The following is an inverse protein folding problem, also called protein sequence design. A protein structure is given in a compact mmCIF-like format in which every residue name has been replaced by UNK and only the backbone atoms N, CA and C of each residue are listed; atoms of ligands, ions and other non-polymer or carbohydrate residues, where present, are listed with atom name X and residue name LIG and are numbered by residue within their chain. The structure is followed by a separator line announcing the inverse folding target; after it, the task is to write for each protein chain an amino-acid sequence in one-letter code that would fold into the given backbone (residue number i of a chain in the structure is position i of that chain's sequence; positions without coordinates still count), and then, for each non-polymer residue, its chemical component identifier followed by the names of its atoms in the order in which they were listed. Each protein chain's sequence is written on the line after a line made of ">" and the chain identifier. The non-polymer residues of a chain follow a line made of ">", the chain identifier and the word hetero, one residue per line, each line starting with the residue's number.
data_IF_334485544743
#
_entry.id   IF_334485544743
#
_cell.length_a   1.000
_cell.length_b   1.000
_cell.length_c   1.000
_cell.angle_alpha   90.00
_cell.angle_beta   90.00
_cell.angle_gamma   90.00
#
_symmetry.space_group_name_H-M   'P 1'
#
loop_
_entity.id
_entity.type
_entity.pdbx_description
1 polymer ?
#
# COMPACT_ATOMS: atom_id res chain seq x y z
N UNK A 1 11.40 80.88 -7.12
CA UNK A 1 10.69 79.37 -8.14
C UNK A 1 11.48 78.90 -7.37
N UNK A 2 11.05 77.84 -7.27
CA UNK A 2 11.51 76.96 -6.23
C UNK A 2 10.60 76.03 -6.86
N UNK A 3 11.41 75.01 -7.43
CA UNK A 3 10.82 73.55 -7.87
C UNK A 3 11.16 72.06 -6.95
N UNK A 4 9.62 71.83 -6.13
CA UNK A 4 9.73 70.98 -5.91
C UNK A 4 9.82 69.41 -6.24
N UNK A 5 10.72 69.23 -6.36
CA UNK A 5 10.99 67.41 -6.77
C UNK A 5 10.55 66.71 -5.78
N UNK A 6 9.04 66.38 -6.49
CA UNK A 6 8.40 65.05 -5.66
C UNK A 6 8.70 63.53 -6.45
N UNK A 7 9.29 63.07 -5.36
CA UNK A 7 10.19 61.88 -5.47
C UNK A 7 9.00 61.33 -5.35
N UNK A 8 8.53 60.20 -6.77
CA UNK A 8 7.35 59.48 -6.65
C UNK A 8 7.50 57.74 -5.81
N UNK A 9 7.54 57.81 -4.76
CA UNK A 9 7.81 56.58 -3.97
C UNK A 9 7.02 55.32 -4.64
N UNK A 10 7.69 54.67 -5.62
CA UNK A 10 6.72 53.17 -6.19
C UNK A 10 6.66 52.26 -5.30
N UNK A 11 6.15 52.13 -4.06
CA UNK A 11 5.62 50.87 -3.36
C UNK A 11 4.60 50.01 -4.15
N UNK A 12 5.12 48.74 -4.23
CA UNK A 12 4.78 47.85 -5.18
C UNK A 12 3.43 47.88 -4.08
N UNK A 13 2.14 47.84 -4.80
CA UNK A 13 0.95 47.29 -4.79
C UNK A 13 0.38 46.58 -3.56
N UNK A 14 -0.29 46.26 -2.56
CA UNK A 14 -0.76 45.26 -1.44
C UNK A 14 -1.00 44.04 -2.10
N UNK A 15 -1.46 44.24 -3.51
CA UNK A 15 -1.78 42.70 -4.38
C UNK A 15 -0.51 42.08 -4.65
N UNK A 16 0.48 42.66 -5.08
CA UNK A 16 1.94 42.42 -5.22
C UNK A 16 2.63 41.62 -4.25
N UNK A 17 2.47 42.58 -2.96
CA UNK A 17 2.82 41.96 -1.68
C UNK A 17 2.02 40.39 -1.64
N UNK A 18 1.05 40.67 -1.41
CA UNK A 18 0.36 39.63 -1.11
C UNK A 18 0.10 38.05 -1.83
N UNK A 19 0.29 38.35 -3.11
CA UNK A 19 1.07 37.35 -4.21
C UNK A 19 2.38 36.86 -3.69
N UNK A 20 3.11 37.57 -3.77
CA UNK A 20 4.35 36.92 -3.15
C UNK A 20 4.32 35.89 -1.99
N UNK A 21 3.59 36.41 -1.08
CA UNK A 21 3.30 36.04 0.45
C UNK A 21 3.10 34.59 -0.15
N UNK A 22 1.54 34.35 -0.77
CA UNK A 22 0.85 33.20 -0.80
C UNK A 22 1.77 32.35 -1.66
N UNK A 23 2.63 32.68 -2.68
CA UNK A 23 3.62 31.60 -3.48
C UNK A 23 4.37 31.17 -2.36
N UNK A 24 5.49 32.07 -1.58
CA UNK A 24 6.18 31.39 -0.52
C UNK A 24 5.61 30.63 0.35
N UNK A 25 4.62 30.71 1.35
CA UNK A 25 4.05 29.65 1.99
C UNK A 25 3.83 28.67 1.38
N UNK A 26 3.25 28.59 -0.44
CA UNK A 26 2.59 27.43 -1.32
C UNK A 26 3.91 26.36 -1.06
N UNK A 27 5.08 27.24 -1.76
CA UNK A 27 6.42 26.57 -1.25
C UNK A 27 6.83 26.25 -0.28
N UNK A 28 6.72 26.84 1.00
CA UNK A 28 7.07 26.32 2.16
C UNK A 28 6.14 24.95 2.52
N UNK A 29 5.16 24.79 2.43
CA UNK A 29 4.33 24.02 2.70
C UNK A 29 4.45 22.20 1.30
N UNK A 30 4.77 22.90 0.38
CA UNK A 30 5.05 21.81 -1.00
C UNK A 30 6.33 20.88 -0.08
N UNK A 31 7.44 22.11 -0.02
CA UNK A 31 8.65 21.68 0.41
C UNK A 31 8.10 20.70 1.35
N UNK A 32 7.92 21.16 3.17
CA UNK A 32 7.29 20.44 4.23
C UNK A 32 6.89 19.32 3.72
N UNK A 33 5.57 18.93 2.82
CA UNK A 33 5.29 17.71 2.00
C UNK A 33 6.22 16.87 1.93
N UNK A 34 7.12 16.90 0.94
CA UNK A 34 8.12 16.80 0.42
C UNK A 34 9.31 15.93 1.25
N UNK A 35 9.33 16.72 2.35
CA UNK A 35 10.65 16.31 3.23
C UNK A 35 9.89 15.25 4.41
N UNK A 36 8.32 15.87 5.14
CA UNK A 36 8.14 14.81 5.65
C UNK A 36 7.14 13.34 4.80
N UNK A 37 6.92 13.52 3.64
CA UNK A 37 6.99 12.38 2.80
C UNK A 37 8.72 11.16 2.55
N UNK A 38 9.35 11.96 2.52
CA UNK A 38 10.61 11.38 2.21
C UNK A 38 11.25 11.04 3.64
N UNK A 39 11.30 11.26 4.77
CA UNK A 39 11.57 11.14 6.76
C UNK A 39 10.21 10.10 6.53
N UNK A 40 8.92 9.86 6.02
CA UNK A 40 8.47 8.55 6.37
C UNK A 40 8.52 7.42 5.75
N UNK A 41 9.10 7.85 4.87
CA UNK A 41 9.12 6.66 3.91
C UNK A 41 10.72 5.91 4.45
N UNK A 42 11.69 6.96 4.52
CA UNK A 42 12.97 6.58 5.11
C UNK A 42 12.63 5.69 6.67
N UNK A 43 12.10 5.85 7.04
CA UNK A 43 11.61 5.42 8.22
C UNK A 43 11.18 4.34 8.78
N UNK A 44 10.44 4.00 7.68
CA UNK A 44 10.02 2.76 7.71
C UNK A 44 10.43 1.60 6.42
N UNK A 45 11.56 2.40 5.99
CA UNK A 45 12.45 1.66 5.65
C UNK A 45 13.28 0.53 5.96
N UNK A 46 13.34 0.86 7.45
CA UNK A 46 14.56 0.47 8.19
C UNK A 46 14.35 0.46 9.74
N UNK A 47 12.74 0.97 10.05
CA UNK A 47 11.98 0.85 11.01
C UNK A 47 10.77 0.12 11.20
N UNK A 48 10.44 -1.08 11.73
CA UNK A 48 9.32 -1.52 11.27
C UNK A 48 7.99 -0.88 12.31
N UNK A 49 7.21 -0.29 12.04
CA UNK A 49 6.30 0.72 12.15
C UNK A 49 5.73 0.40 13.17
N UNK A 50 5.40 0.26 14.76
CA UNK A 50 4.85 -0.13 15.85
C UNK A 50 3.02 0.11 15.53
N UNK A 51 2.56 0.96 14.34
CA UNK A 51 1.30 0.64 14.00
C UNK A 51 0.99 1.76 12.82
N UNK A 52 -0.10 1.67 11.96
CA UNK A 52 0.37 1.85 10.32
C UNK A 52 -1.00 3.07 10.50
N UNK A 53 -1.33 3.92 9.63
CA UNK A 53 -2.70 4.93 9.13
C UNK A 53 -3.91 4.00 9.22
N UNK A 54 -3.92 2.85 8.30
CA UNK A 54 -5.19 1.76 8.20
C UNK A 54 -5.42 1.17 9.38
N UNK A 55 -4.44 0.86 10.53
CA UNK A 55 -4.78 0.14 11.49
C UNK A 55 -5.33 1.44 12.77
N UNK A 56 -5.04 2.92 12.44
CA UNK A 56 -5.44 3.37 13.39
C UNK A 56 -7.27 4.16 13.10
N UNK A 57 -7.08 4.58 11.18
CA UNK A 57 -8.26 4.29 10.43
C UNK A 57 -9.40 3.43 11.31
N UNK A 58 -9.13 2.06 11.10
CA UNK A 58 -9.82 1.03 12.11
C UNK A 58 -10.18 1.50 12.98
N UNK A 59 -9.42 1.37 14.42
CA UNK A 59 -9.35 1.91 15.70
C UNK A 59 -10.35 3.28 15.74
N UNK A 60 -10.52 4.15 15.23
CA UNK A 60 -11.22 5.40 15.30
C UNK A 60 -12.68 4.76 14.38
N UNK A 61 -12.70 4.48 13.48
CA UNK A 61 -13.82 4.18 12.70
C UNK A 61 -13.90 2.41 12.45
N UNK A 62 -14.54 1.43 13.59
CA UNK A 62 -13.99 0.24 13.76
C UNK A 62 -15.60 0.01 13.08
N UNK A 63 -15.56 -0.84 12.14
CA UNK A 63 -16.58 -1.79 11.39
C UNK A 63 -17.60 -2.09 12.33
N UNK A 64 -17.43 -3.10 13.18
CA UNK A 64 -18.36 -3.66 14.43
C UNK A 64 -17.21 -3.59 15.73
N UNK A 65 -18.46 -3.86 16.40
CA UNK A 65 -17.61 -3.70 17.71
C UNK A 65 -17.21 -4.93 18.31
N UNK A 66 -16.06 -4.44 19.24
CA UNK A 66 -15.65 -5.59 20.19
C UNK A 66 -14.88 -6.89 19.17
N UNK A 67 -14.13 -5.91 17.71
CA UNK A 67 -13.03 -6.71 17.70
C UNK A 67 -11.81 -6.69 18.32
N UNK A 68 -11.36 -7.91 18.64
CA UNK A 68 -9.81 -8.52 19.10
C UNK A 68 -8.78 -8.02 18.03
N UNK A 69 -7.77 -7.43 17.88
CA UNK A 69 -7.03 -7.02 17.54
C UNK A 69 -5.76 -7.78 17.40
N UNK A 70 -5.05 -9.01 16.21
CA UNK A 70 -3.91 -9.62 16.48
C UNK A 70 -2.76 -9.12 15.66
N UNK A 71 -1.91 -8.84 16.08
CA UNK A 71 -0.60 -8.48 15.51
C UNK A 71 0.67 -9.05 15.71
N UNK A 72 1.31 -9.96 14.83
CA UNK A 72 2.88 -10.28 15.26
C UNK A 72 3.69 -9.84 14.40
N UNK A 73 4.61 -9.43 13.92
CA UNK A 73 5.63 -9.08 13.05
C UNK A 73 6.54 -10.25 13.42
N UNK A 74 6.98 -10.29 11.63
CA UNK A 74 7.75 -11.38 11.37
C UNK A 74 9.01 -11.17 10.74
N UNK A 75 10.17 -11.38 10.27
CA UNK A 75 10.93 -10.64 9.52
C UNK A 75 10.64 -11.72 8.21
N UNK A 76 11.17 -11.19 7.12
CA UNK A 76 10.59 -11.92 5.36
C UNK A 76 11.16 -13.19 5.73
N UNK A 77 12.65 -13.41 5.77
CA UNK A 77 13.06 -14.57 5.96
C UNK A 77 12.59 -15.59 6.82
N UNK A 78 11.02 -15.38 7.91
CA UNK A 78 11.17 -16.19 8.56
C UNK A 78 9.59 -16.59 8.29
N UNK A 79 9.01 -15.73 6.45
CA UNK A 79 7.49 -16.12 5.83
C UNK A 79 8.06 -17.32 5.29
N UNK A 80 6.98 -18.22 4.98
CA UNK A 80 7.16 -19.10 4.08
C UNK A 80 7.36 -18.77 2.40
N UNK A 81 7.95 -18.99 1.90
CA UNK A 81 8.34 -18.63 0.76
C UNK A 81 7.71 -18.69 -0.50
N UNK A 82 6.42 -19.98 -0.11
CA UNK A 82 4.71 -20.46 -0.58
C UNK A 82 4.09 -18.88 -0.08
N UNK A 83 4.25 -18.45 1.24
CA UNK A 83 3.37 -16.46 0.88
C UNK A 83 3.70 -16.03 0.35
N UNK A 84 5.32 -15.38 0.45
CA UNK A 84 5.15 -14.48 -0.51
C UNK A 84 4.69 -14.81 -1.84
N UNK A 85 5.14 -15.74 -2.14
CA UNK A 85 4.96 -16.12 -3.84
C UNK A 85 3.40 -16.36 -4.10
N UNK A 86 2.56 -16.80 -2.99
CA UNK A 86 1.27 -16.38 -3.11
C UNK A 86 0.38 -14.85 -3.23
N UNK A 87 1.12 -14.12 -2.39
CA UNK A 87 0.41 -12.31 -2.45
C UNK A 87 1.11 -12.38 -3.41
N UNK A 88 2.33 -11.89 -4.30
CA UNK A 88 2.72 -11.75 -5.36
C UNK A 88 2.00 -12.09 -6.69
N UNK A 89 1.48 -13.80 -6.74
CA UNK A 89 0.33 -14.15 -7.91
C UNK A 89 -0.66 -13.46 -7.63
N UNK A 90 -1.10 -13.46 -6.59
CA UNK A 90 -2.99 -12.98 -6.36
C UNK A 90 -3.15 -11.96 -6.68
N UNK A 91 -2.03 -10.81 -6.33
CA UNK A 91 -2.00 -9.12 -6.19
C UNK A 91 -1.59 -8.63 -7.43
N UNK A 92 -0.22 -9.10 -7.70
CA UNK A 92 0.89 -8.31 -8.32
C UNK A 92 1.92 -8.96 -9.13
N UNK A 93 1.49 -9.97 -10.32
CA UNK A 93 2.03 -11.25 -10.40
C UNK A 93 3.83 -10.43 -11.52
N UNK A 94 3.40 -9.14 -11.56
CA UNK A 94 5.02 -8.24 -12.16
C UNK A 94 5.70 -7.37 -11.47
N UNK A 95 5.12 -7.62 -9.73
CA UNK A 95 6.24 -6.98 -8.75
C UNK A 95 7.51 -6.35 -9.15
N UNK A 96 8.30 -7.36 -9.54
CA UNK A 96 9.73 -7.23 -9.86
C UNK A 96 9.77 -6.73 -10.63
N UNK A 97 9.15 -5.81 -11.82
CA UNK A 97 9.16 -5.52 -13.05
C UNK A 97 8.97 -4.10 -13.18
N UNK A 98 7.91 -3.67 -11.83
CA UNK A 98 7.34 -1.92 -12.21
C UNK A 98 8.31 -1.28 -10.76
N UNK A 99 8.07 0.06 -10.81
CA UNK A 99 8.60 0.79 -9.38
C UNK A 99 7.69 1.40 -9.25
N UNK A 100 7.03 0.58 -8.33
CA UNK A 100 5.74 1.10 -7.52
C UNK A 100 4.02 1.44 -8.31
N UNK A 101 4.42 1.68 -9.17
CA UNK A 101 2.96 1.52 -10.24
C UNK A 101 3.08 0.90 -11.85
N UNK A 102 2.87 -0.12 -11.32
CA UNK A 102 2.23 -1.26 -13.19
C UNK A 102 1.73 -0.41 -14.32
N UNK A 103 2.25 0.52 -15.14
CA UNK A 103 1.01 1.29 -15.87
C UNK A 103 1.09 0.60 -17.15
N UNK A 104 1.93 -0.89 -17.38
CA UNK A 104 1.13 -1.46 -18.29
C UNK A 104 0.14 -2.65 -17.87
N UNK A 105 -0.16 -3.05 -16.88
CA UNK A 105 -1.36 -3.35 -16.00
C UNK A 105 -2.51 -2.29 -15.87
N UNK A 106 -1.86 -1.18 -15.51
CA UNK A 106 -3.03 0.19 -15.69
C UNK A 106 -3.83 -0.19 -17.43
N UNK A 107 -3.06 0.23 -18.20
CA UNK A 107 -3.30 0.17 -19.80
C UNK A 107 -4.27 -1.22 -19.86
N UNK A 108 -3.29 -2.04 -20.10
CA UNK A 108 -4.34 -3.78 -20.05
C UNK A 108 -5.75 -3.18 -19.54
N UNK A 109 -5.70 -2.83 -17.86
CA UNK A 109 -7.34 -2.58 -17.39
C UNK A 109 -8.49 -1.60 -18.01
N UNK A 110 -7.26 -0.86 -18.54
CA UNK A 110 -8.34 0.19 -19.57
C UNK A 110 -9.00 -0.08 -20.83
N UNK A 111 -8.10 -1.29 -21.51
CA UNK A 111 -8.27 -1.48 -22.67
C UNK A 111 -9.25 -2.72 -22.87
N UNK A 112 -9.67 -3.49 -21.28
CA UNK A 112 -10.44 -5.00 -21.19
C UNK A 112 -11.74 -4.08 -20.65
N UNK A 113 -11.83 -2.79 -20.17
CA UNK A 113 -12.99 -2.40 -19.61
C UNK A 113 -13.99 -2.28 -20.16
N UNK A 114 -14.99 -2.89 -19.56
CA UNK A 114 -16.44 -2.31 -20.19
C UNK A 114 -16.54 -1.00 -19.98
N UNK A 115 -17.41 0.13 -20.94
CA UNK A 115 -17.67 0.95 -20.66
C UNK A 115 -18.50 1.54 -19.34
N UNK A 116 -18.49 2.30 -18.63
CA UNK A 116 -18.90 2.21 -17.17
C UNK A 116 -18.44 1.68 -16.55
N UNK A 117 -17.57 0.47 -15.72
CA UNK A 117 -17.07 -0.48 -14.90
C UNK A 117 -16.01 -0.17 -14.14
N UNK A 118 -16.08 0.23 -13.01
CA UNK A 118 -14.69 0.33 -12.35
C UNK A 118 -13.64 -0.09 -12.47
N UNK A 119 -12.39 0.23 -13.09
CA UNK A 119 -11.00 -0.01 -13.24
C UNK A 119 -10.49 -1.23 -11.78
N UNK A 120 -10.72 -2.46 -12.22
CA UNK A 120 -10.06 -3.16 -11.41
C UNK A 120 -9.08 -4.20 -11.45
N UNK A 121 -7.94 -4.27 -10.72
CA UNK A 121 -6.99 -5.17 -10.77
C UNK A 121 -6.11 -4.43 -11.14
N UNK A 122 -5.84 -3.03 -11.41
CA UNK A 122 -4.68 -2.19 -11.48
C UNK A 122 -3.50 -1.30 -10.57
N UNK A 123 -3.80 -1.78 -9.29
CA UNK A 123 -3.57 -1.99 -8.32
C UNK A 123 -2.23 -2.48 -7.70
N UNK A 124 -0.73 -1.66 -7.93
CA UNK A 124 0.22 -3.10 -7.10
C UNK A 124 0.27 -3.20 -5.61
N UNK A 125 0.96 -4.41 -5.19
CA UNK A 125 1.13 -4.89 -3.37
C UNK A 125 1.77 -3.13 -3.05
N UNK A 126 3.06 -2.36 -4.01
CA UNK A 126 3.43 -1.72 -3.28
C UNK A 126 2.34 -0.15 -2.92
N UNK A 127 1.68 -0.02 -4.03
CA UNK A 127 0.49 0.54 -3.76
C UNK A 127 -0.45 0.47 -2.42
N UNK A 128 -0.78 -0.62 -2.64
CA UNK A 128 -1.55 -1.00 -1.49
C UNK A 128 -0.80 -1.05 -0.31
N UNK A 129 0.62 -1.24 -0.22
CA UNK A 129 1.54 -0.85 1.27
C UNK A 129 1.55 0.53 1.53
N UNK A 130 1.57 1.06 0.71
CA UNK A 130 1.79 2.82 0.63
C UNK A 130 0.50 3.48 1.25
N UNK A 131 -0.77 2.63 0.68
CA UNK A 131 -2.05 2.88 1.26
C UNK A 131 -2.23 2.42 2.44
N UNK A 132 -2.04 1.52 2.99
CA UNK A 132 -2.24 0.92 4.37
C UNK A 132 -1.22 1.68 5.56
N UNK A 133 -0.14 1.71 5.26
CA UNK A 133 1.10 2.41 6.00
C UNK A 133 0.96 3.84 6.16
N UNK A 134 -0.05 4.70 4.99
CA UNK A 134 0.79 6.33 5.08
C UNK A 134 -0.87 7.16 5.00
N UNK A 135 -1.83 6.32 3.89
CA UNK A 135 -3.42 7.02 3.94
C UNK A 135 -4.56 6.14 4.66
N UNK A 136 -5.76 6.51 4.42
CA UNK A 136 -7.09 6.88 5.19
C UNK A 136 -8.16 5.77 4.06
N UNK A 137 -8.91 5.66 4.48
CA UNK A 137 -10.07 4.77 4.05
C UNK A 137 -11.02 5.43 3.09
N UNK A 138 -11.00 6.45 2.71
CA UNK A 138 -11.37 7.11 1.77
C UNK A 138 -11.82 6.64 0.09
N UNK A 139 -11.99 6.85 -0.34
CA UNK A 139 -12.33 7.27 -2.30
C UNK A 139 -12.14 8.21 -2.56
N UNK A 140 -10.80 8.80 -3.22
CA UNK A 140 -10.86 9.60 -3.93
C UNK A 140 -9.62 9.81 -4.62
N UNK A 141 -9.63 11.01 -6.07
CA UNK A 141 -8.54 11.06 -7.00
C UNK A 141 -7.55 11.44 -6.07
N UNK A 142 -7.49 12.82 -5.34
CA UNK A 142 -6.53 12.99 -4.07
C UNK A 142 -5.69 11.95 -3.72
N UNK A 143 -6.81 11.20 -2.84
CA UNK A 143 -5.60 9.97 -2.03
C UNK A 143 -5.22 8.99 -3.42
N UNK A 144 -5.82 8.74 -4.44
CA UNK A 144 -5.36 7.70 -5.27
C UNK A 144 -3.85 8.06 -6.00
N UNK A 145 -3.63 9.86 -6.19
CA UNK A 145 -2.32 10.64 -6.47
C UNK A 145 -1.58 10.28 -5.31
N UNK A 146 -1.72 10.54 -3.94
CA UNK A 146 -0.91 10.39 -2.69
C UNK A 146 -0.46 8.99 -2.81
N UNK A 147 -1.48 7.63 -3.00
CA UNK A 147 -1.36 6.36 -3.04
C UNK A 147 0.21 5.71 -4.23
N UNK A 148 0.10 6.54 -5.47
CA UNK A 148 0.76 6.65 -6.33
C UNK A 148 2.49 7.08 -5.83
N UNK A 149 2.64 8.49 -5.18
CA UNK A 149 3.40 8.96 -4.54
C UNK A 149 4.39 8.39 -3.65
N UNK A 150 3.63 8.07 -2.76
CA UNK A 150 4.52 7.14 -1.62
C UNK A 150 4.84 6.07 -2.13
N UNK A 151 3.50 5.07 -3.03
CA UNK A 151 4.08 3.80 -3.74
C UNK A 151 5.32 4.28 -4.56
N UNK A 152 5.80 4.88 -4.77
CA UNK A 152 7.06 5.06 -5.94
C UNK A 152 8.28 5.37 -5.00
N UNK A 153 7.74 6.64 -3.90
CA UNK A 153 9.38 6.61 -2.80
C UNK A 153 9.24 5.27 -2.37
N UNK A 154 8.66 4.58 -1.59
CA UNK A 154 8.59 3.29 -1.17
C UNK A 154 9.22 2.21 -1.76
N UNK A 155 8.97 1.93 -3.04
CA UNK A 155 9.73 1.51 -3.85
C UNK A 155 10.99 2.25 -4.01
N UNK A 156 11.45 3.06 -4.59
CA UNK A 156 12.65 3.34 -4.51
C UNK A 156 13.58 3.81 -3.43
N UNK A 157 13.23 3.65 -2.28
CA UNK A 157 13.52 3.94 -1.23
C UNK A 157 13.68 2.49 0.27
N UNK A 158 13.00 1.74 -0.17
CA UNK A 158 12.82 0.41 0.54
C UNK A 158 13.22 -0.96 -0.21
N UNK A 159 13.27 -1.19 -1.58
CA UNK A 159 13.42 -1.67 -2.48
C UNK A 159 11.91 -2.83 -2.47
N UNK A 160 11.95 -4.07 -3.14
CA UNK A 160 11.04 -4.98 -3.07
C UNK A 160 11.15 -5.86 -1.99
N UNK A 161 12.22 -6.30 -1.62
CA UNK A 161 12.34 -7.20 -0.51
C UNK A 161 11.55 -6.47 0.63
N UNK A 162 12.11 -5.25 1.20
CA UNK A 162 11.19 -4.60 2.22
C UNK A 162 9.74 -4.36 2.39
N UNK A 163 9.54 -4.07 0.77
CA UNK A 163 7.63 -3.76 0.57
C UNK A 163 7.08 -4.83 0.61
N UNK A 164 7.49 -5.78 0.51
CA UNK A 164 7.21 -7.39 0.65
C UNK A 164 7.00 -7.83 2.04
N UNK A 165 7.98 -7.54 2.66
CA UNK A 165 7.91 -7.87 4.01
C UNK A 165 6.91 -6.65 4.75
N UNK A 166 6.89 -5.75 4.53
CA UNK A 166 5.72 -4.48 4.91
C UNK A 166 4.39 -5.00 5.13
N UNK A 167 4.07 -5.32 3.32
CA UNK A 167 3.44 -5.83 3.35
C UNK A 167 2.32 -6.86 3.85
N UNK A 168 3.48 -7.88 4.09
CA UNK A 168 2.95 -9.18 5.17
C UNK A 168 2.71 -8.97 6.08
N UNK A 169 3.07 -8.00 6.78
CA UNK A 169 3.12 -7.36 8.08
C UNK A 169 2.17 -6.64 8.69
N UNK A 170 1.46 -5.52 7.52
CA UNK A 170 0.62 -4.90 8.12
C UNK A 170 -0.79 -5.19 7.16
N UNK A 171 -1.35 -5.75 6.03
CA UNK A 171 -2.33 -6.01 5.96
C UNK A 171 -3.39 -7.13 6.62
N UNK A 172 -4.76 -6.88 6.11
CA UNK A 172 -5.63 -7.09 7.08
C UNK A 172 -5.98 -8.68 6.65
N UNK A 173 -5.98 -9.76 6.89
CA UNK A 173 -6.46 -11.14 6.46
C UNK A 173 -7.53 -11.32 7.29
N UNK A 174 -8.24 -10.50 8.17
CA UNK A 174 -9.65 -10.73 8.48
C UNK A 174 -10.11 -9.77 9.49
N UNK A 175 -11.05 -9.64 10.22
CA UNK A 175 -11.65 -8.32 11.24
C UNK A 175 -10.35 -8.57 12.14
N UNK A 176 -9.31 -7.36 12.44
CA UNK A 176 -8.85 -7.11 13.05
C UNK A 176 -7.96 -8.32 12.87
N UNK A 177 -7.60 -9.05 12.71
CA UNK A 177 -6.32 -10.32 12.14
C UNK A 177 -5.01 -9.17 11.28
N UNK A 178 -4.23 -8.56 11.25
CA UNK A 178 -3.16 -7.81 10.74
C UNK A 178 -1.80 -8.63 10.64
N UNK A 179 -1.23 -8.92 9.48
CA UNK A 179 -0.19 -9.54 9.34
C UNK A 179 0.00 -11.14 9.00
N UNK A 180 0.62 -11.48 8.22
CA UNK A 180 0.56 -12.87 8.01
C UNK A 180 0.97 -14.02 9.28
N UNK A 181 1.69 -13.33 10.46
CA UNK A 181 2.02 -14.27 11.18
C UNK A 181 0.28 -14.83 12.19
N UNK A 182 -0.10 -13.61 12.72
CA UNK A 182 -1.17 -13.53 13.66
C UNK A 182 -2.42 -13.99 11.84
N UNK A 183 -2.52 -14.09 11.38
CA UNK A 183 -3.44 -14.93 10.22
C UNK A 183 -2.96 -16.18 10.40
N UNK A 184 -1.66 -16.46 9.81
CA UNK A 184 -1.66 -18.19 9.87
C UNK A 184 -1.61 -18.69 11.27
N UNK A 185 -1.56 -18.02 12.67
CA UNK A 185 -1.59 -18.57 13.49
C UNK A 185 -3.27 -19.02 14.53
N UNK A 186 -3.90 -17.83 13.83
CA UNK A 186 -5.53 -18.09 13.49
C UNK A 186 -6.19 -18.76 12.96
N UNK A 187 -6.02 -19.15 11.48
CA UNK A 187 -6.58 -20.41 10.49
C UNK A 187 -6.09 -21.19 10.80
N UNK A 188 -4.27 -21.45 10.90
CA UNK A 188 -4.09 -23.00 10.78
C UNK A 188 -3.29 -23.44 12.44
N UNK A 189 -3.20 -22.29 13.14
CA UNK A 189 -2.59 -23.05 14.45
C UNK A 189 -1.08 -23.17 14.02
N UNK A 190 -0.52 -22.46 13.10
CA UNK A 190 0.87 -22.28 13.08
C UNK A 190 1.53 -20.93 12.68
N UNK A 191 2.89 -21.08 13.00
CA UNK A 191 3.55 -19.87 12.20
C UNK A 191 3.70 -19.67 10.93
N UNK A 192 3.53 -18.76 10.80
CA UNK A 192 3.88 -17.99 9.05
C UNK A 192 4.97 -18.96 7.95
N UNK A 193 5.87 -19.78 8.72
CA UNK A 193 7.33 -19.99 8.05
C UNK A 193 6.76 -21.16 7.81
N UNK A 194 5.60 -21.80 8.80
CA UNK A 194 5.06 -23.24 7.96
C UNK A 194 4.00 -23.67 7.05
N UNK A 195 3.68 -22.67 6.46
CA UNK A 195 2.37 -22.38 5.94
C UNK A 195 2.72 -23.13 4.40
N UNK A 196 1.77 -23.85 4.16
CA UNK A 196 2.06 -24.93 3.16
C UNK A 196 1.19 -23.97 1.57
N UNK A 197 1.83 -24.29 -0.12
CA UNK A 197 1.50 -23.46 -0.70
C UNK A 197 -0.26 -23.37 -1.10
N UNK A 198 -0.59 -24.50 -0.47
CA UNK A 198 -1.92 -24.29 -0.19
C UNK A 198 -2.79 -23.40 0.70
N UNK A 199 -2.53 -23.62 1.93
CA UNK A 199 -2.70 -22.11 3.30
C UNK A 199 -2.08 -21.20 2.42
N UNK A 200 -0.96 -20.99 2.05
CA UNK A 200 -0.92 -19.53 1.95
C UNK A 200 -1.39 -19.16 0.30
N UNK A 201 -2.21 -19.93 -0.40
CA UNK A 201 -3.25 -19.54 -1.49
C UNK A 201 -4.26 -18.85 -0.49
N UNK A 202 -4.74 -20.06 0.23
CA UNK A 202 -5.92 -19.70 1.20
C UNK A 202 -5.88 -18.45 1.83
N UNK A 203 -4.53 -17.81 2.64
CA UNK A 203 -4.75 -16.45 3.14
C UNK A 203 -4.60 -15.30 1.77
N UNK A 204 -3.85 -16.04 0.88
CA UNK A 204 -3.76 -14.76 -0.22
C UNK A 204 -5.17 -14.14 -1.22
N UNK A 205 -5.76 -15.57 -0.94
CA UNK A 205 -7.95 -15.43 -1.75
C UNK A 205 -8.15 -14.10 -0.73
N UNK A 206 -8.38 -13.92 0.61
CA UNK A 206 -9.00 -13.08 1.38
C UNK A 206 -8.62 -12.19 1.23
N UNK A 207 -7.54 -11.00 1.11
CA UNK A 207 -7.25 -10.00 0.89
C UNK A 207 -7.95 -9.21 -0.10
N UNK A 208 -8.78 -9.58 -0.86
CA UNK A 208 -9.74 -8.84 -1.56
C UNK A 208 -10.88 -8.09 -0.68
N UNK A 209 -11.37 -8.86 0.28
CA UNK A 209 -12.32 -9.00 0.97
C UNK A 209 -12.31 -9.15 2.28
N UNK A 210 -11.42 -9.08 2.50
CA UNK A 210 -10.93 -10.13 4.32
C UNK A 210 -11.96 -10.11 5.51
N UNK A 211 -13.41 -9.25 5.51
CA UNK A 211 -14.15 -8.99 6.54
C UNK A 211 -15.54 -9.87 5.81
N UNK A 212 -15.60 -9.99 4.78
CA UNK A 212 -16.64 -10.87 4.25
C UNK A 212 -15.87 -12.60 3.69
N UNK A 213 -15.01 -12.64 3.22
CA UNK A 213 -14.43 -14.22 3.02
C UNK A 213 -14.46 -14.43 3.94
N UNK A 214 -14.47 -16.19 3.88
CA UNK A 214 -13.80 -17.29 4.96
C UNK A 214 -13.07 -18.45 4.66
N UNK A 215 -12.46 -18.68 5.00
CA UNK A 215 -11.60 -20.03 4.86
C UNK A 215 -11.20 -20.90 5.65
N UNK A 216 -12.25 -21.03 6.92
CA UNK A 216 -12.32 -21.97 8.00
C UNK A 216 -14.05 -22.15 8.52
N UNK A 217 -14.67 -23.05 7.95
CA UNK A 217 -14.13 -23.91 6.76
C UNK A 217 -14.32 -23.10 5.33
N UNK A 218 -13.78 -23.28 4.46
CA UNK A 218 -13.10 -22.25 2.76
C UNK A 218 -14.71 -22.67 2.29
N UNK A 219 -14.86 -21.66 1.76
CA UNK A 219 -16.74 -21.65 0.80
C UNK A 219 -15.95 -22.41 -0.79
N UNK A 220 -16.71 -22.55 -1.24
CA UNK A 220 -16.32 -22.88 -2.71
C UNK A 220 -15.75 -21.90 -3.45
N UNK A 221 -16.06 -20.45 -3.61
CA UNK A 221 -15.44 -19.75 -4.28
C UNK A 221 -14.06 -19.66 -3.66
N UNK A 222 -13.80 -19.55 -2.43
CA UNK A 222 -12.41 -19.64 -1.69
C UNK A 222 -11.69 -20.76 -1.94
N UNK A 223 -11.95 -22.11 -2.23
CA UNK A 223 -11.35 -22.83 -3.10
C UNK A 223 -10.77 -22.86 -4.50
N UNK A 224 -11.68 -22.32 -5.21
CA UNK A 224 -11.18 -22.23 -6.54
C UNK A 224 -10.50 -20.73 -7.01
N UNK A 225 -10.64 -19.74 -5.85
CA UNK A 225 -9.97 -18.97 -5.90
C UNK A 225 -8.49 -19.06 -5.65
N UNK A 226 -8.12 -19.81 -4.25
CA UNK A 226 -7.03 -20.80 -4.09
C UNK A 226 -6.13 -21.60 -5.29
N UNK A 227 -7.23 -22.30 -5.78
CA UNK A 227 -6.61 -23.53 -6.83
C UNK A 227 -6.11 -22.50 -8.14
N UNK A 228 -6.73 -21.44 -7.88
CA UNK A 228 -6.34 -20.30 -9.51
C UNK A 228 -4.61 -19.40 -8.59
N UNK A 229 -4.98 -19.04 -7.64
CA UNK A 229 -3.70 -18.52 -7.00
C UNK A 229 -2.73 -19.72 -7.27
N UNK A 230 -2.75 -21.25 -6.70
CA UNK A 230 -1.83 -21.74 -6.72
C UNK A 230 -0.99 -22.42 -8.38
N UNK A 231 -2.24 -22.63 -9.15
CA UNK A 231 -1.92 -22.23 -10.61
C UNK A 231 -0.67 -21.05 -10.97
N UNK A 232 -1.22 -19.78 -10.90
CA UNK A 232 -0.07 -18.85 -11.18
C UNK A 232 0.63 -18.92 -10.11
N UNK A 233 0.97 -19.69 -9.20
CA UNK A 233 2.49 -19.60 -8.37
C UNK A 233 3.56 -20.75 -9.24
N UNK A 234 2.57 -21.49 -9.45
CA UNK A 234 3.54 -22.43 -10.37
C UNK A 234 3.86 -21.93 -11.92
N UNK A 235 2.80 -21.21 -12.65
CA UNK A 235 3.51 -20.09 -13.84
C UNK A 235 4.44 -18.93 -13.14
N UNK A 236 4.45 -18.36 -12.41
CA UNK A 236 5.80 -17.48 -11.97
C UNK A 236 6.71 -18.01 -10.97
N UNK A 237 6.80 -19.28 -10.55
CA UNK A 237 8.13 -20.32 -9.83
C UNK A 237 8.72 -19.15 -9.31
N UNK A 238 9.35 -20.41 -8.20
CA UNK A 238 9.95 -20.09 -7.09
C UNK A 238 11.26 -18.24 -7.29
N UNK A 239 11.80 -18.58 -8.62
CA UNK A 239 13.05 -18.19 -9.10
C UNK A 239 12.58 -16.49 -9.00
N UNK A 240 11.01 -16.13 -9.33
CA UNK A 240 10.69 -14.66 -8.59
C UNK A 240 11.13 -14.18 -7.72
N UNK A 241 11.22 -14.45 -6.78
CA UNK A 241 11.40 -14.62 -5.15
C UNK A 241 13.11 -14.05 -5.09
N UNK A 242 14.09 -14.52 -6.27
CA UNK A 242 15.29 -13.99 -6.26
C UNK A 242 15.54 -12.61 -6.76
N UNK A 243 14.53 -12.25 -7.38
CA UNK A 243 14.53 -10.85 -8.17
C UNK A 243 13.91 -10.13 -7.25
N UNK A 244 13.77 -9.82 -5.69
CA UNK A 244 13.95 -8.76 -5.02
C UNK A 244 14.61 -7.84 -4.52
N UNK A 245 16.01 -8.18 -4.63
CA UNK A 245 17.15 -8.02 -4.18
C UNK A 245 17.17 -6.88 -5.03
#
# INVERSE_FOLDING_TARGET
>A
MSEKNQACSNKPGLLVRSWRGFWRWSFRLLLAFLLLSLALVLMVSFINPPTWAWRIDRALFPPKDNIQVRHQWVPLEKIAANMQLAVIASEDQRFTQHNGVDFVAIKTAIEDRDPGEPLRGASTLTQQTAKNLFLWSSRSLVRKGLEAWFAVLLDTLSGKRRTLELYLNIVEFGPGIYGVEAASQYYFNKGAGKLSSREAALLAALLPNPWSYRIDPPTAYMNRRADWIGRQMRQLGMATLNDLD
#
